data_IF_111156566524
#
_entry.id   IF_111156566524
#
_cell.length_a   1.000
_cell.length_b   1.000
_cell.length_c   1.000
_cell.angle_alpha   90.00
_cell.angle_beta   90.00
_cell.angle_gamma   90.00
#
_symmetry.space_group_name_H-M   'P 1'
#
loop_
_entity.id
_entity.type
_entity.pdbx_description
1 polymer ?
#
# COMPACT_ATOMS: atom_id res chain seq x y z
N UNK A 1 3.97 17.25 -20.25
CA UNK A 1 3.02 16.72 -19.83
C UNK A 1 2.23 17.07 -19.20
N UNK A 2 0.75 17.59 -18.98
CA UNK A 2 0.34 17.76 -17.55
C UNK A 2 -0.09 16.12 -16.89
N UNK A 3 0.37 16.74 -15.21
CA UNK A 3 0.53 15.69 -14.52
C UNK A 3 -0.65 14.47 -14.54
N UNK A 4 -2.09 15.03 -14.83
CA UNK A 4 -3.09 13.96 -14.86
C UNK A 4 -3.03 13.87 -16.22
N UNK A 5 -2.84 14.33 -17.44
CA UNK A 5 -2.69 13.17 -18.64
C UNK A 5 -1.75 11.94 -18.36
N UNK A 6 -0.34 12.39 -17.77
CA UNK A 6 0.55 11.29 -17.43
C UNK A 6 -0.10 10.35 -16.58
N UNK A 7 -1.09 10.64 -15.23
CA UNK A 7 -1.50 9.41 -14.94
C UNK A 7 -2.23 8.30 -15.53
N UNK A 8 -3.40 8.93 -16.37
CA UNK A 8 -4.28 8.66 -17.07
C UNK A 8 -3.52 7.43 -18.14
N UNK A 9 -2.54 8.00 -19.04
CA UNK A 9 -1.66 7.32 -20.02
C UNK A 9 -1.35 5.99 -19.06
N UNK A 10 -0.79 6.19 -18.01
CA UNK A 10 -0.37 5.20 -16.78
C UNK A 10 -1.31 4.18 -16.55
N UNK A 11 -2.70 4.28 -16.45
CA UNK A 11 -3.50 3.24 -16.34
C UNK A 11 -3.98 2.46 -17.62
N UNK A 12 -4.01 2.97 -18.52
CA UNK A 12 -4.15 2.58 -20.17
C UNK A 12 -2.71 1.41 -19.98
N UNK A 13 -1.46 2.36 -20.01
CA UNK A 13 -0.38 1.27 -20.17
C UNK A 13 -0.53 -0.04 -19.34
N UNK A 14 -0.97 0.02 -18.52
CA UNK A 14 -0.99 -0.88 -17.04
C UNK A 14 -2.07 -2.25 -17.99
N UNK A 15 -2.93 -1.57 -17.84
CA UNK A 15 -4.85 -2.55 -18.84
C UNK A 15 -3.99 -2.85 -19.68
N UNK A 16 -3.51 -2.54 -21.02
CA UNK A 16 -2.84 -3.42 -22.04
C UNK A 16 -1.86 -4.06 -21.66
N UNK A 17 -1.18 -4.01 -20.75
CA UNK A 17 -0.13 -5.00 -20.09
C UNK A 17 -0.53 -5.96 -19.34
N UNK A 18 -2.05 -5.98 -18.40
CA UNK A 18 -2.52 -7.17 -17.43
C UNK A 18 -3.32 -8.06 -18.87
N UNK A 19 -4.12 -7.58 -19.86
CA UNK A 19 -4.74 -7.99 -20.99
C UNK A 19 -3.87 -8.89 -21.63
N UNK A 20 -1.91 -8.42 -21.81
CA UNK A 20 -1.64 -9.79 -22.69
C UNK A 20 -1.20 -10.68 -21.95
N UNK A 21 -1.06 -10.49 -20.80
CA UNK A 21 -1.19 -11.80 -19.64
C UNK A 21 -2.15 -12.29 -19.44
N UNK A 22 -3.31 -12.28 -19.21
CA UNK A 22 -4.64 -12.36 -18.84
C UNK A 22 -5.29 -12.56 -20.39
N UNK A 23 -6.33 -13.64 -20.51
CA UNK A 23 -7.87 -13.59 -21.05
C UNK A 23 -9.07 -12.67 -20.77
N UNK A 24 -8.82 -11.40 -20.59
CA UNK A 24 -9.86 -10.86 -19.91
C UNK A 24 -10.98 -10.79 -21.30
N UNK A 25 -12.20 -10.51 -21.18
CA UNK A 25 -13.51 -10.70 -21.49
C UNK A 25 -13.54 -8.95 -21.93
N UNK A 26 -14.09 -9.00 -23.59
CA UNK A 26 -13.95 -7.20 -23.72
C UNK A 26 -14.83 -6.12 -22.82
N UNK A 27 -15.88 -6.87 -21.75
CA UNK A 27 -16.15 -6.31 -21.04
C UNK A 27 -15.13 -5.10 -20.06
N UNK A 28 -14.20 -4.95 -19.84
CA UNK A 28 -13.22 -4.57 -18.99
C UNK A 28 -12.35 -3.27 -19.93
N UNK A 29 -13.03 -3.04 -20.96
CA UNK A 29 -12.59 -1.70 -21.58
C UNK A 29 -12.83 -0.68 -20.89
N UNK A 30 -11.68 0.17 -20.15
CA UNK A 30 -11.65 1.63 -19.74
C UNK A 30 -12.30 2.64 -20.78
N UNK A 31 -12.98 3.35 -20.62
CA UNK A 31 -13.72 4.37 -21.61
C UNK A 31 -12.38 5.06 -22.39
N UNK A 32 -13.02 5.69 -23.50
CA UNK A 32 -11.46 6.76 -23.90
C UNK A 32 -11.08 7.58 -23.16
N UNK A 33 -9.70 7.66 -23.07
CA UNK A 33 -8.99 8.66 -22.18
C UNK A 33 -9.54 9.81 -22.01
N UNK A 34 -9.82 10.60 -22.89
CA UNK A 34 -10.15 11.74 -22.13
C UNK A 34 -11.81 12.01 -21.90
N UNK A 35 -12.18 10.48 -21.21
CA UNK A 35 -13.72 10.54 -20.74
C UNK A 35 -13.08 10.42 -19.24
N UNK A 36 -12.10 9.48 -18.75
CA UNK A 36 -11.45 9.10 -17.70
C UNK A 36 -10.30 10.53 -17.30
N UNK A 37 -9.82 11.42 -18.15
CA UNK A 37 -9.75 12.73 -17.50
C UNK A 37 -10.89 13.42 -16.85
N UNK A 38 -12.39 13.54 -17.68
CA UNK A 38 -12.78 14.16 -17.08
C UNK A 38 -13.37 13.85 -16.12
N UNK A 39 -13.64 11.90 -16.00
CA UNK A 39 -14.14 11.68 -14.34
C UNK A 39 -13.11 12.42 -13.31
N UNK A 40 -12.03 11.99 -13.86
CA UNK A 40 -10.67 12.21 -12.64
C UNK A 40 -11.08 13.83 -12.28
N UNK A 41 -11.13 14.72 -13.38
CA UNK A 41 -11.69 16.17 -13.07
C UNK A 41 -12.65 16.44 -11.84
N UNK A 42 -13.23 15.60 -12.12
CA UNK A 42 -14.36 15.56 -10.93
C UNK A 42 -13.98 14.74 -9.49
N UNK A 43 -13.22 14.09 -9.56
CA UNK A 43 -12.90 13.25 -8.56
C UNK A 43 -11.95 14.38 -7.73
N UNK A 44 -10.96 14.91 -8.57
CA UNK A 44 -10.21 16.16 -7.67
C UNK A 44 -10.55 17.00 -7.10
N UNK A 45 -12.25 17.48 -7.70
CA UNK A 45 -12.80 18.38 -6.90
C UNK A 45 -13.66 18.02 -5.82
N UNK A 46 -13.90 16.55 -5.89
CA UNK A 46 -14.19 16.41 -4.76
C UNK A 46 -13.79 15.95 -3.65
N UNK A 47 -11.95 15.29 -3.92
CA UNK A 47 -11.31 15.18 -3.02
C UNK A 47 -10.48 16.24 -2.39
N UNK A 48 -11.23 17.88 -2.27
CA UNK A 48 -10.86 18.63 -2.04
C UNK A 48 -11.63 19.32 -1.45
N UNK A 49 -13.01 18.48 -1.04
CA UNK A 49 -14.29 19.46 -0.53
C UNK A 49 -14.04 18.58 0.74
N UNK A 50 -14.56 19.55 1.91
CA UNK A 50 -14.78 18.89 3.44
C UNK A 50 -15.74 18.54 3.75
N UNK A 51 -16.30 17.35 4.09
CA UNK A 51 -17.61 16.74 5.00
C UNK A 51 -17.63 16.63 6.22
N UNK A 52 -18.14 17.27 6.96
CA UNK A 52 -17.46 16.97 8.42
C UNK A 52 -16.19 17.12 9.40
N UNK A 53 -15.61 17.82 8.51
CA UNK A 53 -13.89 18.08 8.69
C UNK A 53 -13.33 16.68 8.31
N UNK A 54 -14.04 15.85 7.86
CA UNK A 54 -12.95 14.78 6.49
C UNK A 54 -13.16 14.79 5.17
N UNK A 55 -12.04 14.77 4.60
CA UNK A 55 -12.21 14.81 3.09
C UNK A 55 -12.81 13.16 2.59
N UNK A 56 -13.03 13.15 1.91
CA UNK A 56 -13.84 12.15 1.09
C UNK A 56 -13.10 11.34 0.66
N UNK A 57 -12.90 9.82 0.90
CA UNK A 57 -12.10 8.65 0.36
C UNK A 57 -13.17 7.62 -0.07
N UNK A 58 -13.39 7.50 -1.09
CA UNK A 58 -13.65 6.17 -2.04
C UNK A 58 -13.25 5.90 -3.39
N UNK A 59 -13.76 5.16 -3.70
CA UNK A 59 -13.56 4.31 -5.04
C UNK A 59 -14.33 4.28 -6.09
N UNK A 60 -13.60 4.88 -7.56
CA UNK A 60 -15.03 4.48 -8.92
C UNK A 60 -14.35 3.64 -9.57
N UNK A 61 -14.80 2.75 -10.16
CA UNK A 61 -15.07 2.22 -11.47
C UNK A 61 -15.71 2.26 -12.58
N UNK A 62 -15.45 1.49 -14.05
CA UNK A 62 -16.35 1.97 -15.42
C UNK A 62 -16.68 0.41 -15.69
N UNK A 63 -17.88 -0.08 -15.07
CA UNK A 63 -17.96 -1.03 -15.09
C UNK A 63 -19.29 -0.75 -15.68
N UNK A 64 -20.60 -1.51 -16.70
CA UNK A 64 -21.82 -1.18 -16.87
C UNK A 64 -22.68 -2.16 -16.17
N UNK A 65 -23.85 -1.78 -16.06
CA UNK A 65 -24.87 -2.54 -15.14
C UNK A 65 -24.99 -3.75 -15.43
N UNK A 66 -25.09 -3.59 -16.80
CA UNK A 66 -25.58 -5.23 -17.45
C UNK A 66 -24.08 -6.37 -18.12
N UNK A 67 -22.96 -5.80 -17.64
CA UNK A 67 -22.00 -6.47 -17.88
C UNK A 67 -21.53 -7.74 -17.07
N UNK A 68 -21.37 -9.05 -17.96
CA UNK A 68 -20.76 -10.36 -17.66
C UNK A 68 -19.99 -10.22 -16.72
N UNK A 69 -19.19 -9.19 -15.90
CA UNK A 69 -18.16 -9.60 -15.13
C UNK A 69 -18.96 -9.17 -13.82
N UNK A 70 -20.13 -8.18 -13.90
CA UNK A 70 -20.87 -8.52 -12.61
C UNK A 70 -21.31 -9.81 -11.86
N UNK A 71 -21.72 -10.78 -13.13
CA UNK A 71 -22.17 -12.20 -13.00
C UNK A 71 -21.28 -13.12 -12.41
N UNK A 72 -20.02 -12.78 -12.70
CA UNK A 72 -18.47 -13.54 -12.30
C UNK A 72 -18.22 -13.39 -11.06
N UNK A 73 -18.34 -12.02 -10.22
CA UNK A 73 -18.21 -12.04 -8.85
C UNK A 73 -19.41 -12.35 -7.93
N UNK A 74 -19.30 -13.70 -7.93
CA UNK A 74 -20.43 -14.63 -6.71
C UNK A 74 -20.43 -13.97 -5.35
N UNK A 75 -19.37 -13.43 -5.30
CA UNK A 75 -18.97 -12.69 -4.07
C UNK A 75 -19.36 -11.44 -3.38
N UNK A 76 -19.96 -10.87 -4.59
CA UNK A 76 -19.86 -9.08 -4.43
C UNK A 76 -21.54 -8.86 -4.71
N UNK A 77 -21.57 -8.15 -3.40
CA UNK A 77 -23.18 -7.51 -3.74
C UNK A 77 -23.23 -6.28 -4.59
N UNK A 78 -24.13 -6.63 -5.82
CA UNK A 78 -24.31 -5.36 -6.82
C UNK A 78 -25.24 -4.74 -6.55
N UNK A 79 -25.33 -3.14 -5.94
CA UNK A 79 -26.45 -2.40 -5.64
C UNK A 79 -26.76 -1.49 -6.83
N UNK A 80 -28.02 -1.65 -7.70
CA UNK A 80 -28.18 -1.15 -8.70
C UNK A 80 -28.85 -0.13 -8.21
N UNK A 81 -28.64 1.24 -8.49
CA UNK A 81 -29.61 2.34 -8.33
C UNK A 81 -30.87 2.39 -9.21
N UNK A 82 -32.33 2.60 -8.50
CA UNK A 82 -33.33 2.17 -9.69
C UNK A 82 -33.68 3.99 -10.26
N UNK A 83 -32.94 4.68 -9.47
CA UNK A 83 -32.65 6.09 -10.47
C UNK A 83 -30.97 6.81 -10.89
N UNK A 84 -30.30 6.47 -12.11
CA UNK A 84 -28.98 6.52 -11.52
C UNK A 84 -29.21 8.38 -11.47
N UNK A 85 -27.99 8.40 -10.60
CA UNK A 85 -27.67 9.22 -10.49
C UNK A 85 -26.54 10.50 -11.33
N UNK A 86 -26.91 11.14 -11.50
CA UNK A 86 -25.74 12.43 -12.16
C UNK A 86 -24.29 12.23 -11.40
N UNK A 87 -23.60 12.13 -12.24
CA UNK A 87 -21.89 12.20 -11.76
C UNK A 87 -21.28 13.40 -12.01
N UNK A 88 -21.07 14.59 -10.88
CA UNK A 88 -21.22 15.68 -10.92
C UNK A 88 -20.46 15.66 -9.46
N UNK A 89 -19.72 17.11 -9.03
CA UNK A 89 -18.96 17.08 -7.72
C UNK A 89 -19.66 17.36 -6.90
N UNK A 90 -21.01 17.66 -6.67
CA UNK A 90 -22.15 18.04 -5.83
C UNK A 90 -22.86 16.88 -5.41
N UNK A 91 -23.25 16.30 -6.22
CA UNK A 91 -24.21 14.92 -6.08
C UNK A 91 -23.06 13.13 -5.55
N UNK A 92 -22.17 13.56 -6.13
CA UNK A 92 -21.39 12.74 -6.19
C UNK A 92 -20.22 12.92 -4.15
N UNK A 93 -20.27 13.94 -3.79
CA UNK A 93 -19.80 14.54 -2.77
C UNK A 93 -20.80 14.08 -1.47
N UNK A 94 -22.28 13.88 -1.97
CA UNK A 94 -22.77 13.88 -0.87
C UNK A 94 -23.03 12.34 -0.90
N UNK A 95 -22.80 11.81 -1.76
CA UNK A 95 -22.88 10.09 -1.52
C UNK A 95 -20.92 9.75 -1.51
N UNK A 96 -19.95 10.13 -1.07
CA UNK A 96 -18.99 9.96 -0.48
C UNK A 96 -18.69 9.32 0.59
N UNK A 97 -19.62 9.22 1.54
CA UNK A 97 -19.68 9.43 3.26
C UNK A 97 -20.11 7.73 2.73
N UNK A 98 -21.18 7.45 2.26
CA UNK A 98 -21.46 5.97 2.35
C UNK A 98 -20.70 4.71 1.46
N UNK A 99 -19.44 5.45 1.05
CA UNK A 99 -18.72 4.71 0.32
C UNK A 99 -17.45 4.12 0.88
N UNK A 100 -17.59 3.08 1.67
CA UNK A 100 -16.31 2.20 2.25
C UNK A 100 -15.21 2.45 1.18
N UNK A 101 -13.94 2.82 1.06
CA UNK A 101 -13.00 2.37 0.15
C UNK A 101 -11.82 0.95 0.07
N UNK A 102 -12.11 0.53 0.96
CA UNK A 102 -11.92 -0.42 1.48
C UNK A 102 -12.52 -1.89 0.45
N UNK A 103 -14.10 -1.63 0.59
CA UNK A 103 -15.04 -2.22 0.63
C UNK A 103 -15.94 -2.26 -0.97
N UNK A 104 -15.58 -0.99 -1.30
CA UNK A 104 -17.35 -1.01 -2.30
C UNK A 104 -16.68 0.16 -3.29
N UNK A 105 -17.27 0.11 -4.66
CA UNK A 105 -16.43 0.89 -5.71
C UNK A 105 -18.00 1.39 -6.27
N UNK A 106 -18.00 2.72 -6.86
CA UNK A 106 -18.99 3.48 -7.10
C UNK A 106 -18.48 3.05 -8.81
N UNK A 107 -19.88 2.42 -9.24
CA UNK A 107 -19.99 2.41 -10.52
C UNK A 107 -20.62 3.37 -11.44
N UNK A 108 -19.73 4.23 -12.14
CA UNK A 108 -19.75 5.24 -13.36
C UNK A 108 -19.86 4.59 -14.69
N UNK A 109 -21.35 4.77 -15.18
CA UNK A 109 -21.99 4.97 -16.88
C UNK A 109 -21.61 5.88 -17.54
N UNK A 110 -20.35 6.25 -17.99
CA UNK A 110 -19.92 7.31 -19.07
C UNK A 110 -20.13 6.96 -20.74
N UNK A 111 -21.27 6.03 -20.91
CA UNK A 111 -21.89 5.93 -22.02
C UNK A 111 -22.29 7.29 -22.63
N UNK A 112 -23.15 7.94 -22.22
CA UNK A 112 -23.80 9.05 -22.63
C UNK A 112 -23.25 10.27 -21.27
N UNK A 113 -23.32 11.54 -21.65
CA UNK A 113 -23.32 12.80 -21.28
C UNK A 113 -24.71 12.85 -20.80
N UNK A 114 -25.34 13.30 -19.80
CA UNK A 114 -24.31 13.64 -18.42
C UNK A 114 -23.86 12.04 -17.94
N UNK A 115 -22.61 12.09 -17.37
CA UNK A 115 -22.49 10.77 -16.95
C UNK A 115 -23.06 10.46 -15.65
N UNK A 116 -23.26 8.93 -15.20
CA UNK A 116 -24.44 8.67 -14.28
C UNK A 116 -23.77 7.39 -13.21
N UNK A 117 -23.71 7.91 -11.96
CA UNK A 117 -23.20 6.64 -10.94
C UNK A 117 -24.48 5.97 -11.15
N UNK A 118 -24.31 4.46 -11.37
CA UNK A 118 -25.19 3.61 -11.84
C UNK A 118 -25.74 2.59 -10.32
N UNK A 119 -24.42 2.47 -9.63
CA UNK A 119 -24.69 1.34 -8.35
C UNK A 119 -23.64 1.56 -8.02
N UNK A 120 -23.89 0.83 -6.80
CA UNK A 120 -22.67 0.32 -5.97
C UNK A 120 -22.01 -1.27 -5.89
N UNK A 121 -20.64 -1.93 -6.73
CA UNK A 121 -20.19 -3.01 -5.92
C UNK A 121 -19.87 -3.12 -4.50
N UNK A 122 -20.30 -3.89 -3.82
CA UNK A 122 -19.76 -3.73 -2.41
C UNK A 122 -18.69 -5.65 -2.41
N UNK A 123 -17.28 -5.65 -1.51
CA UNK A 123 -17.34 -6.42 -1.12
C UNK A 123 -17.91 -7.18 0.23
N UNK A 124 -18.04 -8.60 0.17
CA UNK A 124 -18.36 -8.68 1.57
C UNK A 124 -17.18 -8.03 2.79
N UNK A 125 -18.30 -8.11 4.54
CA UNK A 125 -17.68 -7.76 5.13
C UNK A 125 -16.47 -9.04 5.64
N UNK A 126 -15.28 -7.61 6.50
CA UNK A 126 -14.63 -8.77 7.37
C UNK A 126 -15.53 -9.61 7.63
N UNK A 127 -16.43 -9.59 8.87
CA UNK A 127 -17.09 -10.61 9.17
C UNK A 127 -18.08 -11.93 8.58
N UNK A 128 -18.56 -11.55 7.47
CA UNK A 128 -18.74 -12.51 6.37
C UNK A 128 -17.48 -13.48 6.05
N UNK A 129 -16.21 -12.53 5.16
CA UNK A 129 -15.39 -13.70 4.98
C UNK A 129 -14.89 -14.43 6.44
N UNK A 130 -15.32 -13.99 7.86
CA UNK A 130 -14.65 -15.26 8.74
C UNK A 130 -15.56 -16.21 8.97
N UNK A 131 -16.91 -16.09 8.13
CA UNK A 131 -18.23 -17.12 8.66
C UNK A 131 -18.12 -17.87 7.69
N UNK A 132 -17.96 -17.32 6.20
CA UNK A 132 -17.87 -18.49 5.55
C UNK A 132 -16.45 -19.10 5.14
N UNK A 133 -16.74 -20.23 5.49
CA UNK A 133 -15.06 -20.94 5.52
C UNK A 133 -14.49 -21.67 4.31
N UNK A 134 -15.49 -21.60 3.17
CA UNK A 134 -15.18 -21.84 1.58
C UNK A 134 -14.20 -20.75 0.76
N UNK A 135 -14.76 -19.33 1.84
CA UNK A 135 -14.49 -18.41 0.62
C UNK A 135 -13.42 -18.06 0.57
N UNK A 136 -12.53 -17.59 1.90
CA UNK A 136 -10.66 -17.45 2.05
C UNK A 136 -9.97 -17.52 1.17
N UNK A 137 -9.91 -18.25 -0.21
CA UNK A 137 -9.31 -18.23 -1.23
C UNK A 137 -9.25 -17.29 -2.70
N UNK A 138 -10.80 -16.28 -2.31
CA UNK A 138 -10.93 -16.25 -3.82
C UNK A 138 -11.73 -14.86 -3.18
N UNK A 139 -11.88 -14.14 -2.44
CA UNK A 139 -12.23 -12.88 -1.76
C UNK A 139 -11.70 -11.69 -2.03
N UNK A 140 -11.08 -10.95 -3.00
CA UNK A 140 -10.57 -10.02 -3.44
C UNK A 140 -11.70 -9.50 -4.11
N UNK A 141 -11.83 -7.94 -4.04
CA UNK A 141 -12.27 -7.23 -4.75
C UNK A 141 -12.16 -7.60 -6.30
N UNK A 142 -12.96 -7.14 -6.80
CA UNK A 142 -13.08 -7.22 -8.68
C UNK A 142 -12.02 -6.77 -8.95
N UNK A 143 -10.69 -7.84 -9.50
CA UNK A 143 -9.76 -7.04 -10.10
C UNK A 143 -10.27 -6.31 -11.32
N UNK A 144 -11.08 -5.20 -11.04
CA UNK A 144 -11.17 -3.91 -12.28
C UNK A 144 -10.40 -2.77 -12.54
N UNK A 145 -10.12 -2.54 -13.03
CA UNK A 145 -9.88 -0.81 -13.41
C UNK A 145 -10.42 0.33 -12.31
N UNK A 146 -10.08 0.91 -11.19
CA UNK A 146 -10.84 1.68 -10.58
C UNK A 146 -9.82 2.77 -10.32
N UNK A 147 -10.41 3.67 -9.75
CA UNK A 147 -9.70 5.37 -9.28
C UNK A 147 -10.05 5.34 -7.41
N UNK A 148 -9.17 5.73 -7.01
CA UNK A 148 -9.68 5.72 -5.41
C UNK A 148 -9.02 7.10 -5.18
N UNK A 149 -10.14 8.17 -4.95
CA UNK A 149 -9.70 9.25 -3.88
C UNK A 149 -9.42 9.24 -2.67
N UNK A 150 -7.84 9.47 -2.83
CA UNK A 150 -7.50 9.20 -0.89
C UNK A 150 -6.93 10.56 -0.06
N UNK A 151 -7.39 11.10 -0.91
CA UNK A 151 -7.13 12.88 -0.26
C UNK A 151 -6.86 13.89 -1.03
N UNK A 152 -7.02 15.25 -0.41
CA UNK A 152 -6.89 16.37 -0.87
C UNK A 152 -5.76 16.56 -1.95
N UNK A 153 -6.75 16.40 -3.50
CA UNK A 153 -5.33 16.61 -4.87
C UNK A 153 -4.94 15.06 -4.79
N UNK A 154 -5.41 14.11 -4.40
CA UNK A 154 -4.97 12.90 -4.32
C UNK A 154 -5.92 11.66 -4.99
N UNK A 155 -5.35 11.13 -5.99
CA UNK A 155 -5.84 9.72 -6.57
C UNK A 155 -4.96 8.28 -6.98
N UNK A 156 -5.54 7.72 -6.93
CA UNK A 156 -4.71 6.46 -6.79
C UNK A 156 -5.80 5.69 -7.87
N UNK A 157 -4.95 5.13 -8.78
CA UNK A 157 -5.16 4.55 -10.16
C UNK A 157 -4.56 3.14 -9.31
N UNK A 158 -5.89 2.20 -9.09
CA UNK A 158 -5.99 0.69 -8.82
C UNK A 158 -6.28 -0.25 -10.00
N UNK A 159 -5.74 -1.38 -9.74
CA UNK A 159 -6.12 -2.40 -10.51
C UNK A 159 -6.56 -3.79 -9.50
N UNK A 160 -8.34 -3.72 -8.95
CA UNK A 160 -8.41 -4.35 -7.83
C UNK A 160 -8.15 -3.77 -7.00
N UNK A 161 -7.55 -4.26 -5.49
CA UNK A 161 -6.71 -3.17 -4.13
C UNK A 161 -5.48 -3.01 -4.59
N UNK A 162 -4.92 -3.01 -5.61
CA UNK A 162 -3.86 -2.75 -5.93
C UNK A 162 -3.28 -1.70 -6.45
N UNK A 163 -2.65 -0.71 -6.12
CA UNK A 163 -2.55 1.01 -6.87
C UNK A 163 -1.64 0.44 -7.46
N UNK A 164 -1.21 1.35 -9.09
CA UNK A 164 -0.32 0.97 -10.06
C UNK A 164 0.30 2.51 -9.64
N UNK A 165 -0.62 3.56 -9.83
CA UNK A 165 -0.16 4.68 -10.21
C UNK A 165 -0.69 5.80 -9.32
N UNK A 166 -0.11 6.81 -8.29
CA UNK A 166 -0.65 8.01 -7.73
C UNK A 166 -0.34 9.45 -8.28
N UNK A 167 -1.29 10.31 -8.14
CA UNK A 167 -1.59 11.41 -8.83
C UNK A 167 -1.74 12.17 -7.28
N UNK A 168 -0.54 13.30 -6.85
CA UNK A 168 -0.29 13.90 -5.91
C UNK A 168 0.10 15.31 -6.59
N UNK A 169 -1.13 16.26 -6.15
CA UNK A 169 -1.03 18.03 -6.58
C UNK A 169 -0.20 18.23 -7.53
N UNK A 170 -0.65 17.32 -8.75
CA UNK A 170 -0.20 17.73 -10.33
C UNK A 170 0.98 16.65 -10.70
N UNK A 171 1.72 16.01 -9.83
CA UNK A 171 2.67 15.20 -10.26
C UNK A 171 2.19 13.72 -10.06
N UNK A 172 2.47 12.91 -10.86
CA UNK A 172 2.36 11.30 -11.35
C UNK A 172 3.51 10.42 -10.63
N UNK A 173 3.07 9.72 -9.64
CA UNK A 173 4.08 8.72 -8.83
C UNK A 173 3.53 7.34 -9.39
N UNK A 174 4.66 6.51 -9.49
CA UNK A 174 4.58 5.47 -10.50
C UNK A 174 4.97 4.58 -9.16
N UNK A 175 3.87 3.21 -9.05
CA UNK A 175 4.52 2.47 -7.52
C UNK A 175 5.31 1.13 -8.66
N UNK A 176 6.23 0.97 -7.65
CA UNK A 176 6.88 -0.39 -7.67
C UNK A 176 5.90 -1.72 -7.36
N UNK A 177 5.66 -1.81 -8.80
CA UNK A 177 4.78 -3.79 -8.66
C UNK A 177 5.85 -4.64 -8.12
N UNK A 178 6.19 -5.13 -7.75
CA UNK A 178 6.64 -6.46 -7.04
C UNK A 178 8.48 -6.38 -6.21
N UNK A 179 8.32 -5.00 -5.05
CA UNK A 179 8.95 -4.64 -4.48
C UNK A 179 9.73 -5.63 -3.23
N UNK A 180 8.59 -6.64 -3.29
CA UNK A 180 9.11 -7.30 -1.71
C UNK A 180 9.33 -9.26 -2.70
N UNK A 181 9.16 -9.10 -3.76
CA UNK A 181 9.41 -10.78 -4.30
C UNK A 181 10.65 -10.47 -5.35
N UNK A 182 10.78 -8.99 -5.95
CA UNK A 182 12.25 -9.19 -7.07
C UNK A 182 13.28 -8.25 -6.67
N UNK A 183 13.08 -7.68 -5.47
CA UNK A 183 14.52 -6.91 -5.05
C UNK A 183 15.88 -7.17 -3.87
N UNK A 184 16.04 -6.49 -4.02
CA UNK A 184 17.07 -6.78 -2.86
C UNK A 184 16.57 -6.81 -1.77
N UNK A 185 15.67 -6.07 -1.75
CA UNK A 185 14.54 -6.04 -0.32
C UNK A 185 14.54 -7.16 0.38
N UNK A 186 13.89 -8.18 -0.79
CA UNK A 186 12.82 -9.09 -0.84
C UNK A 186 14.41 -10.42 -0.49
N UNK A 187 15.18 -10.56 -0.94
CA UNK A 187 16.54 -11.17 -0.80
C UNK A 187 16.73 -10.98 0.01
N UNK A 188 16.98 -9.93 0.97
CA UNK A 188 17.68 -9.92 2.19
C UNK A 188 16.64 -9.91 3.67
N UNK A 189 15.26 -9.97 3.16
CA UNK A 189 14.10 -10.43 4.50
C UNK A 189 14.18 -11.87 4.24
N UNK A 190 14.37 -12.53 2.91
CA UNK A 190 14.56 -14.06 3.09
C UNK A 190 15.49 -15.03 3.82
N UNK A 191 16.81 -13.99 4.13
CA UNK A 191 18.02 -14.32 4.54
C UNK A 191 17.42 -14.63 6.24
N UNK A 192 18.24 -15.54 6.83
CA UNK A 192 18.35 -16.21 8.23
C UNK A 192 16.70 -15.83 8.98
N UNK A 193 15.56 -16.16 8.05
CA UNK A 193 14.59 -16.50 8.70
C UNK A 193 13.61 -17.54 8.99
N UNK A 194 12.87 -18.00 9.65
CA UNK A 194 12.25 -19.45 9.58
C UNK A 194 10.41 -18.41 9.37
N UNK A 195 10.10 -17.73 8.95
CA UNK A 195 9.00 -16.97 8.77
C UNK A 195 8.65 -17.07 6.74
N UNK A 196 7.66 -17.99 6.30
CA UNK A 196 7.39 -18.08 5.09
C UNK A 196 7.57 -16.80 4.70
N UNK A 197 7.74 -16.92 3.21
CA UNK A 197 7.43 -16.03 2.12
C UNK A 197 5.40 -15.04 2.15
N UNK A 198 4.69 -16.02 1.93
CA UNK A 198 3.51 -15.32 2.49
C UNK A 198 3.51 -14.84 3.44
N UNK A 199 3.96 -15.31 4.63
CA UNK A 199 3.55 -14.72 5.98
C UNK A 199 4.25 -13.34 6.29
N UNK A 200 5.49 -13.51 5.89
CA UNK A 200 6.05 -12.08 5.98
C UNK A 200 5.56 -11.09 4.73
N UNK A 201 5.53 -11.12 3.59
CA UNK A 201 4.69 -10.25 2.90
C UNK A 201 3.08 -9.85 3.22
N UNK A 202 2.54 -10.85 3.81
CA UNK A 202 1.39 -10.49 4.51
C UNK A 202 1.14 -9.40 6.24
N UNK A 203 2.38 -10.00 6.68
CA UNK A 203 2.80 -9.08 7.56
C UNK A 203 3.46 -7.61 7.43
N UNK A 204 4.16 -7.31 6.62
CA UNK A 204 4.89 -6.10 6.42
C UNK A 204 3.44 -5.20 5.25
N UNK A 205 2.84 -6.05 4.38
CA UNK A 205 2.07 -5.15 4.25
C UNK A 205 1.11 -4.61 4.75
N UNK A 206 0.48 -5.08 5.71
CA UNK A 206 -0.16 -4.84 6.90
C UNK A 206 -0.14 -3.66 7.81
N UNK A 207 1.18 -4.29 8.27
CA UNK A 207 1.95 -2.98 9.60
C UNK A 207 2.04 -1.49 8.22
N UNK A 208 2.94 -1.52 7.28
CA UNK A 208 2.91 -0.69 6.57
C UNK A 208 1.70 0.31 6.32
N UNK A 209 0.79 -0.86 5.31
CA UNK A 209 -0.16 -0.03 5.25
C UNK A 209 -1.32 0.55 6.19
N UNK A 210 -1.07 0.12 7.12
CA UNK A 210 -1.79 0.71 8.94
C UNK A 210 -0.98 1.73 9.19
N UNK A 211 0.46 1.66 9.41
CA UNK A 211 1.27 3.12 9.23
C UNK A 211 1.00 4.15 8.15
N UNK A 212 0.61 3.75 7.09
CA UNK A 212 0.10 5.03 5.81
C UNK A 212 -0.86 5.54 6.20
N UNK A 213 -2.26 4.81 6.89
CA UNK A 213 -3.51 5.23 7.60
C UNK A 213 -3.11 6.20 8.83
N UNK A 214 -2.79 6.12 9.39
CA UNK A 214 -2.28 6.73 11.19
C UNK A 214 -1.84 8.62 10.59
N UNK A 215 -1.25 8.36 9.22
CA UNK A 215 -1.18 10.11 9.18
C UNK A 215 0.08 10.40 9.37
N UNK A 216 1.10 9.53 10.68
CA UNK A 216 2.70 9.84 11.10
C UNK A 216 3.52 9.22 10.34
N UNK A 217 4.22 9.77 10.03
CA UNK A 217 5.35 9.41 9.39
C UNK A 217 6.08 8.43 10.39
N UNK A 218 6.22 7.14 9.84
CA UNK A 218 6.92 5.74 10.71
C UNK A 218 8.36 5.67 9.85
N UNK A 219 8.83 4.31 10.82
CA UNK A 219 9.87 3.90 10.55
C UNK A 219 10.01 2.52 10.89
N UNK A 220 10.37 1.55 10.43
CA UNK A 220 10.41 0.27 11.25
C UNK A 220 11.77 -0.26 10.44
N UNK A 221 12.26 -1.05 11.42
CA UNK A 221 13.64 -1.61 11.13
C UNK A 221 13.84 -2.81 11.00
N UNK A 222 14.07 -3.93 10.48
CA UNK A 222 14.81 -5.24 10.53
C UNK A 222 15.86 -5.38 10.55
N UNK A 223 16.09 -5.92 11.94
CA UNK A 223 17.73 -6.28 11.78
C UNK A 223 17.99 -7.29 12.09
N UNK A 224 19.47 -8.07 11.43
CA UNK A 224 19.86 -9.47 11.74
C UNK A 224 19.98 -10.13 12.77
N UNK A 225 19.75 -9.38 14.17
CA UNK A 225 20.58 -9.63 15.07
C UNK A 225 20.49 -8.46 16.43
N UNK A 226 20.38 -9.01 17.47
CA UNK A 226 19.54 -7.77 18.69
C UNK A 226 20.96 -6.53 19.02
N UNK A 227 21.84 -8.06 19.18
CA UNK A 227 23.20 -6.90 19.18
C UNK A 227 24.17 -6.13 18.73
N UNK A 228 24.28 -6.51 17.53
CA UNK A 228 24.77 -5.75 16.48
C UNK A 228 24.59 -4.46 16.49
N UNK A 229 23.06 -4.38 16.57
CA UNK A 229 22.28 -3.25 16.56
C UNK A 229 22.50 -2.24 17.26
N UNK A 230 22.48 -2.77 19.11
CA UNK A 230 22.80 -2.02 20.08
C UNK A 230 23.36 -0.88 20.11
N UNK A 231 24.82 -0.63 19.50
CA UNK A 231 25.39 0.50 19.78
C UNK A 231 25.16 1.19 18.42
N UNK A 232 24.09 0.74 17.67
CA UNK A 232 23.95 1.99 16.48
C UNK A 232 22.04 2.43 16.53
N UNK A 233 21.77 2.12 17.40
CA UNK A 233 20.00 2.65 17.95
C UNK A 233 19.56 2.67 19.56
N UNK A 234 19.51 3.54 20.46
CA UNK A 234 18.49 3.86 21.48
C UNK A 234 17.40 3.13 21.61
N UNK A 235 16.72 2.41 21.94
CA UNK A 235 15.40 2.12 21.87
C UNK A 235 14.91 2.30 23.56
N UNK A 236 14.35 3.50 23.66
CA UNK A 236 13.53 3.89 24.58
C UNK A 236 12.75 3.28 25.36
N UNK A 237 11.85 1.82 24.60
CA UNK A 237 11.28 1.66 25.12
C UNK A 237 11.25 0.09 24.67
N UNK A 238 12.27 -0.41 25.65
CA UNK A 238 13.01 -1.53 25.61
C UNK A 238 12.16 -2.92 26.02
N UNK A 239 11.93 -3.91 25.61
CA UNK A 239 10.94 -5.20 26.13
C UNK A 239 11.66 -6.16 27.27
N UNK A 240 11.41 -6.23 27.89
CA UNK A 240 12.23 -7.49 28.87
C UNK A 240 12.43 -8.98 28.32
N UNK A 241 11.55 -9.16 27.06
CA UNK A 241 11.66 -10.44 26.60
C UNK A 241 11.06 -10.25 25.03
N UNK A 242 11.77 -10.29 23.99
CA UNK A 242 10.91 -10.26 22.49
C UNK A 242 9.65 -10.50 22.48
N UNK A 243 8.82 -9.92 22.15
CA UNK A 243 7.49 -10.12 21.75
C UNK A 243 7.05 -11.09 20.32
N UNK A 244 7.30 -12.22 20.63
CA UNK A 244 7.24 -13.42 19.37
C UNK A 244 6.54 -13.43 18.31
N UNK A 245 6.91 -13.54 16.59
CA UNK A 245 5.75 -13.43 16.20
C UNK A 245 5.40 -14.62 16.18
N UNK A 246 4.14 -15.12 16.36
CA UNK A 246 3.74 -16.35 16.29
C UNK A 246 3.54 -17.41 17.46
N UNK A 247 3.73 -16.22 18.60
CA UNK A 247 3.89 -16.54 20.15
C UNK A 247 3.60 -18.10 20.35
N UNK A 248 4.74 -18.66 20.68
CA UNK A 248 4.73 -20.16 21.06
C UNK A 248 3.69 -21.29 20.64
N UNK A 249 3.12 -20.92 19.46
CA UNK A 249 2.11 -22.19 19.49
C UNK A 249 2.76 -23.14 18.77
N UNK A 250 2.74 -24.36 19.63
CA UNK A 250 3.47 -25.97 18.73
C UNK A 250 2.03 -26.04 17.85
N UNK A 251 3.23 -26.42 16.49
CA UNK A 251 2.48 -26.20 15.26
C UNK A 251 1.16 -27.31 15.36
N UNK A 252 0.54 -28.22 16.16
CA UNK A 252 -0.34 -29.31 15.44
C UNK A 252 -1.53 -28.95 16.13
N UNK A 253 -1.54 -27.91 16.81
CA UNK A 253 -3.02 -27.28 17.31
C UNK A 253 -3.79 -26.01 16.55
N UNK A 254 -3.76 -25.30 15.57
CA UNK A 254 -4.31 -24.13 15.02
C UNK A 254 -4.23 -24.81 13.48
N UNK A 255 -5.52 -24.32 13.14
CA UNK A 255 -5.96 -24.32 11.63
C UNK A 255 -5.52 -23.23 11.06
N UNK A 256 -4.75 -23.29 9.71
CA UNK A 256 -4.01 -21.95 9.06
C UNK A 256 -5.18 -20.86 9.48
N UNK A 257 -6.52 -20.68 9.27
CA UNK A 257 -7.28 -19.33 10.11
C UNK A 257 -7.27 -19.33 11.27
N UNK A 258 -6.15 -19.58 12.36
CA UNK A 258 -6.04 -19.17 13.57
C UNK A 258 -4.68 -18.42 13.57
N UNK A 259 -3.88 -18.52 12.80
CA UNK A 259 -2.52 -18.04 12.32
C UNK A 259 -2.67 -16.71 11.07
N UNK A 260 -3.84 -16.74 10.79
CA UNK A 260 -3.94 -15.82 9.58
C UNK A 260 -4.87 -14.23 10.22
N UNK A 261 -5.35 -14.88 11.82
CA UNK A 261 -6.12 -13.75 12.95
C UNK A 261 -4.80 -13.38 13.21
N UNK A 262 -4.17 -14.35 13.97
CA UNK A 262 -2.97 -13.68 14.63
C UNK A 262 -2.09 -12.96 13.87
N UNK A 263 -1.68 -13.18 12.66
CA UNK A 263 -0.82 -11.97 11.60
C UNK A 263 -1.42 -10.84 11.70
N UNK A 264 -2.87 -10.83 11.23
CA UNK A 264 -3.84 -9.57 11.81
C UNK A 264 -3.61 -8.83 12.87
N UNK A 265 -3.59 -9.60 13.87
CA UNK A 265 -3.95 -8.80 15.29
C UNK A 265 -2.54 -8.90 15.95
N UNK A 266 -1.62 -8.90 15.38
CA UNK A 266 0.27 -8.47 15.50
C UNK A 266 0.52 -7.38 14.90
N UNK A 267 0.18 -7.49 13.38
CA UNK A 267 -0.04 -6.07 12.62
C UNK A 267 -0.55 -5.10 13.24
N UNK A 268 -1.28 -5.20 13.49
CA UNK A 268 -2.70 -4.08 14.12
C UNK A 268 -1.28 -3.51 14.93
N UNK A 269 -1.56 -4.63 16.37
CA UNK A 269 -0.44 -3.87 17.07
C UNK A 269 0.93 -2.78 17.10
N UNK A 270 1.85 -3.73 16.18
CA UNK A 270 3.04 -3.67 15.12
C UNK A 270 2.77 -2.04 15.02
N UNK A 271 1.64 -1.96 13.78
CA UNK A 271 1.52 -0.87 13.24
C UNK A 271 1.29 0.55 14.35
N UNK A 272 0.21 0.34 14.94
CA UNK A 272 -0.16 0.82 16.63
C UNK A 272 1.19 2.05 16.92
N UNK A 273 2.42 1.12 17.18
CA UNK A 273 3.73 1.26 18.08
C UNK A 273 4.21 2.28 16.85
N UNK A 274 4.21 1.96 15.37
CA UNK A 274 4.94 3.27 14.61
C UNK A 274 4.53 4.67 14.66
N UNK A 275 2.93 4.61 15.76
CA UNK A 275 2.79 6.09 16.16
C UNK A 275 3.67 6.77 17.39
N UNK A 276 4.36 6.15 17.73
CA UNK A 276 5.78 6.49 18.96
C UNK A 276 6.47 7.04 18.07
N UNK A 277 6.94 8.52 18.79
CA UNK A 277 8.11 9.04 17.78
C UNK A 277 9.68 8.30 17.95
N UNK A 278 10.41 7.82 16.92
CA UNK A 278 11.20 6.63 16.83
C UNK A 278 10.52 6.00 15.83
N UNK A 279 11.43 5.14 15.93
CA UNK A 279 11.39 3.56 14.67
C UNK A 279 10.39 2.47 15.56
N UNK A 280 10.27 1.52 15.24
CA UNK A 280 9.93 0.07 15.59
C UNK A 280 11.29 -0.86 15.22
N UNK A 281 11.46 -1.78 16.15
CA UNK A 281 12.42 -2.70 15.97
C UNK A 281 12.04 -4.01 16.07
N UNK A 282 12.28 -4.83 14.63
CA UNK A 282 11.95 -6.09 14.50
C UNK A 282 13.44 -7.31 14.49
N UNK A 283 13.33 -8.56 14.65
CA UNK A 283 13.97 -9.37 14.34
C UNK A 283 13.49 -9.87 12.35
N UNK A 284 14.33 -10.78 12.56
CA UNK A 284 14.73 -11.28 10.97
C UNK A 284 13.42 -12.24 11.19
N UNK A 285 12.61 -12.83 11.87
CA UNK A 285 11.68 -13.27 12.44
C UNK A 285 10.61 -12.79 12.60
N UNK A 286 10.44 -11.11 12.63
CA UNK A 286 9.25 -10.14 12.32
C UNK A 286 9.21 -9.93 14.42
N UNK A 287 9.87 -10.67 15.41
CA UNK A 287 9.65 -10.35 16.94
C UNK A 287 10.34 -9.39 17.42
N UNK A 288 9.07 -9.08 17.57
CA UNK A 288 9.31 -6.97 18.28
C UNK A 288 10.30 -6.92 19.38
N UNK A 289 11.12 -6.46 19.10
CA UNK A 289 12.42 -6.33 19.78
C UNK A 289 12.34 -5.24 20.66
N UNK A 290 11.65 -4.01 20.55
CA UNK A 290 11.51 -2.48 20.77
C UNK A 290 10.71 -1.48 20.01
N UNK A 291 10.43 -0.46 20.61
CA UNK A 291 10.05 0.85 20.05
C UNK A 291 10.60 1.85 20.48
N UNK A 292 10.23 2.82 19.82
CA UNK A 292 10.63 4.30 20.00
C UNK A 292 12.09 4.79 19.98
N UNK A 293 12.68 3.66 18.45
CA UNK A 293 14.24 3.93 18.74
C UNK A 293 14.86 5.36 18.17
N UNK A 294 15.50 5.35 18.20
CA UNK A 294 16.72 6.45 18.11
C UNK A 294 17.87 6.37 17.31
N UNK A 295 18.35 6.32 16.26
CA UNK A 295 19.80 6.02 15.34
C UNK A 295 20.81 6.78 16.39
N UNK A 296 21.54 6.58 16.61
CA UNK A 296 22.56 7.00 17.11
C UNK A 296 24.15 7.61 16.04
N UNK A 297 23.04 8.71 15.17
CA UNK A 297 24.33 8.70 14.07
C UNK A 297 25.95 9.30 14.40
N UNK A 298 26.13 9.49 15.19
CA UNK A 298 27.66 9.49 15.99
C UNK A 298 28.67 8.53 15.86
N UNK A 299 27.52 7.23 16.11
CA UNK A 299 28.14 5.52 16.04
C UNK A 299 28.24 4.94 14.61
N UNK A 300 27.83 5.89 13.63
CA UNK A 300 27.08 5.57 12.24
C UNK A 300 28.25 5.81 11.35
N UNK A 301 29.59 5.19 11.55
CA UNK A 301 30.53 5.50 10.68
C UNK A 301 30.52 6.82 9.47
N UNK A 302 30.14 6.70 8.47
CA UNK A 302 29.95 7.65 7.22
C UNK A 302 28.92 8.54 7.42
N UNK A 303 28.83 9.94 7.79
CA UNK A 303 27.88 10.67 7.64
C UNK A 303 27.20 10.92 6.32
N UNK A 304 27.43 10.15 4.93
CA UNK A 304 27.19 10.50 3.79
C UNK A 304 27.68 8.90 3.25
N UNK A 305 26.86 7.76 3.38
CA UNK A 305 26.81 6.69 3.02
C UNK A 305 26.39 6.71 1.54
N UNK A 306 27.41 5.54 0.70
CA UNK A 306 27.24 5.28 -0.78
C UNK A 306 25.85 4.73 -1.38
N UNK A 307 25.24 6.03 -1.99
CA UNK A 307 23.76 5.57 -2.19
C UNK A 307 23.25 5.22 -3.65
N UNK A 308 22.76 3.98 -3.70
CA UNK A 308 21.85 3.64 -4.66
C UNK A 308 20.19 4.18 -4.59
N UNK A 309 19.86 4.70 -5.47
CA UNK A 309 18.02 4.99 -5.50
C UNK A 309 18.03 4.73 -6.72
N UNK A 310 16.64 4.04 -6.58
CA UNK A 310 16.23 2.73 -7.74
C UNK A 310 14.67 3.25 -7.72
N UNK A 311 14.74 3.50 -9.31
CA UNK A 311 13.10 4.11 -9.38
C UNK A 311 12.11 2.68 -9.63
N UNK A 312 11.05 3.23 -10.15
CA UNK A 312 10.31 2.20 -9.95
C UNK A 312 10.27 0.92 -11.12
N UNK A 313 11.34 1.34 -12.30
CA UNK A 313 11.69 0.26 -13.39
C UNK A 313 12.80 0.06 -13.26
N UNK A 314 13.26 -0.02 -12.14
CA UNK A 314 14.99 -0.99 -11.57
C UNK A 314 16.15 0.04 -12.01
N UNK A 315 16.02 0.89 -12.39
CA UNK A 315 17.13 2.03 -13.03
C UNK A 315 17.52 2.41 -11.67
N UNK A 316 18.77 2.98 -12.33
CA UNK A 316 19.15 3.78 -10.62
C UNK A 316 18.71 5.80 -10.84
N UNK A 317 17.73 6.35 -9.84
CA UNK A 317 17.68 7.63 -9.97
C UNK A 317 19.14 8.41 -9.70
N UNK A 318 19.78 8.94 -10.57
CA UNK A 318 20.88 9.52 -10.82
C UNK A 318 20.92 11.27 -10.05
N UNK A 319 19.56 11.46 -10.52
CA UNK A 319 19.34 13.05 -9.72
C UNK A 319 19.28 13.38 -8.30
N UNK A 320 18.78 12.35 -7.76
CA UNK A 320 18.59 11.96 -6.54
C UNK A 320 19.81 12.15 -5.01
N UNK A 321 19.61 12.77 -4.28
CA UNK A 321 20.81 13.11 -3.48
C UNK A 321 20.74 12.19 -1.90
N UNK A 322 21.29 11.70 -0.96
CA UNK A 322 21.02 11.29 0.20
C UNK A 322 20.66 13.38 1.17
N UNK A 323 21.36 13.97 0.67
CA UNK A 323 21.03 15.03 1.28
C UNK A 323 19.64 15.60 0.95
N UNK A 324 18.84 15.59 0.01
CA UNK A 324 17.89 15.84 -0.19
C UNK A 324 15.91 15.30 0.46
N UNK A 325 16.62 14.22 1.13
CA UNK A 325 15.79 13.21 1.95
C UNK A 325 15.54 13.68 3.02
N UNK A 326 14.40 13.82 4.38
CA UNK A 326 14.28 13.64 5.26
C UNK A 326 14.30 13.12 6.45
N UNK A 327 14.60 13.49 7.67
CA UNK A 327 15.27 13.34 8.62
C UNK A 327 15.52 12.05 8.68
N UNK A 328 14.52 11.01 8.89
CA UNK A 328 13.83 9.55 9.39
C UNK A 328 14.26 8.49 8.10
N UNK A 329 14.30 9.39 6.80
CA UNK A 329 15.06 8.36 6.04
C UNK A 329 16.46 8.54 5.92
N UNK A 330 16.97 9.45 6.22
CA UNK A 330 18.60 10.01 6.69
C UNK A 330 19.52 8.94 7.79
N UNK A 331 18.61 8.74 8.36
CA UNK A 331 18.23 7.91 10.11
C UNK A 331 18.43 6.65 9.04
N UNK A 332 17.48 6.31 8.47
CA UNK A 332 17.17 4.42 7.95
C UNK A 332 18.46 4.34 7.37
N UNK A 333 18.89 5.33 6.01
CA UNK A 333 19.61 5.29 5.36
C UNK A 333 21.18 4.92 6.20
N UNK A 334 21.21 5.79 6.76
CA UNK A 334 22.69 5.58 7.79
C UNK A 334 22.81 4.23 8.25
N UNK A 335 21.18 4.03 9.28
CA UNK A 335 21.31 2.51 9.73
C UNK A 335 21.53 1.10 9.11
N UNK A 336 20.73 1.29 7.75
CA UNK A 336 21.73 0.02 6.81
C UNK A 336 22.96 0.15 6.38
N UNK A 337 23.48 1.38 6.12
CA UNK A 337 24.69 1.52 6.18
C UNK A 337 26.25 0.76 7.18
N UNK A 338 25.68 0.99 8.60
CA UNK A 338 25.85 0.88 9.49
C UNK A 338 26.28 -1.08 9.92
N UNK A 339 25.07 -1.52 9.74
CA UNK A 339 24.03 -2.76 10.03
C UNK A 339 24.12 -3.46 8.74
N UNK A 340 25.13 -3.98 8.18
CA UNK A 340 24.71 -4.95 7.35
C UNK A 340 23.78 -6.18 7.29
N UNK A 341 22.96 -6.37 6.64
CA UNK A 341 21.81 -7.29 6.69
C UNK A 341 20.65 -7.01 7.16
N UNK A 342 20.27 -5.64 7.10
CA UNK A 342 19.44 -4.56 8.15
C UNK A 342 18.44 -4.12 7.02
N UNK A 343 17.15 -4.11 7.18
CA UNK A 343 16.24 -3.87 6.30
C UNK A 343 15.31 -2.78 7.05
N UNK A 344 15.15 -1.10 6.14
CA UNK A 344 14.76 -0.53 6.81
C UNK A 344 13.35 0.03 6.14
N UNK A 345 12.57 0.30 6.21
CA UNK A 345 10.84 0.63 5.74
C UNK A 345 10.62 2.14 6.32
N UNK A 346 10.19 2.93 5.30
CA UNK A 346 10.01 4.60 5.93
C UNK A 346 8.71 4.86 5.71
N UNK A 347 7.71 5.54 6.13
CA UNK A 347 6.62 5.60 5.73
C UNK A 347 6.83 7.22 5.92
N UNK A 348 6.19 7.75 4.88
CA UNK A 348 6.11 9.45 4.71
C UNK A 348 4.81 9.95 5.46
N UNK A 349 4.59 11.03 5.35
CA UNK A 349 3.72 11.90 5.32
C UNK A 349 2.54 11.48 4.78
N UNK A 350 3.25 11.83 3.64
CA UNK A 350 2.31 11.97 2.08
C UNK A 350 2.03 10.54 1.72
N UNK A 351 2.13 9.42 2.46
CA UNK A 351 1.80 7.94 2.80
C UNK A 351 2.77 7.14 1.50
N UNK A 352 3.72 8.01 0.80
CA UNK A 352 4.70 7.56 0.07
C UNK A 352 6.10 6.17 1.12
N UNK A 353 6.37 5.14 0.50
CA UNK A 353 6.90 4.23 1.62
C UNK A 353 7.90 3.92 0.65
N UNK A 354 9.12 4.16 1.88
CA UNK A 354 10.66 3.36 0.90
C UNK A 354 11.10 2.77 2.13
N UNK A 355 11.66 1.37 1.10
CA UNK A 355 12.88 0.69 1.33
C UNK A 355 14.01 0.38 1.19
N UNK A 356 14.70 0.50 2.16
CA UNK A 356 16.15 0.42 2.12
C UNK A 356 16.81 -0.96 2.96
N UNK A 357 18.31 -1.50 2.38
CA UNK A 357 19.13 -2.35 2.80
C UNK A 357 20.40 -1.95 2.42
N UNK A 358 21.57 -2.64 2.57
CA UNK A 358 23.13 -2.48 1.80
C UNK A 358 23.01 -3.32 1.20
N UNK A 359 23.81 -3.76 0.31
CA UNK A 359 24.98 -4.42 -0.43
C UNK A 359 25.97 -4.47 -1.32
N UNK A 360 26.89 -4.62 -1.05
CA UNK A 360 28.25 -4.26 -1.79
C UNK A 360 28.85 -3.21 -1.27
N UNK A 361 28.71 -3.03 -0.46
CA UNK A 361 29.12 -1.44 0.52
C UNK A 361 28.28 -0.26 0.41
N UNK A 362 27.47 -0.43 -0.75
CA UNK A 362 26.41 0.42 -0.76
C UNK A 362 24.49 0.29 -0.86
N UNK A 363 23.85 1.61 0.08
CA UNK A 363 22.60 1.28 0.39
C UNK A 363 21.75 1.42 -1.11
N UNK A 364 21.03 0.86 -1.37
CA UNK A 364 20.17 0.65 -1.90
C UNK A 364 18.80 1.07 -1.47
N UNK A 365 18.38 1.84 -1.83
CA UNK A 365 16.71 3.02 -1.58
C UNK A 365 15.70 2.99 -2.65
N UNK A 366 14.94 1.54 -2.47
CA UNK A 366 13.49 1.79 -3.46
C UNK A 366 12.53 2.07 -2.63
N UNK A 367 12.10 3.44 -3.44
CA UNK A 367 11.02 4.61 -3.67
C UNK A 367 9.53 3.91 -3.72
N UNK A 368 8.59 4.68 -3.25
CA UNK A 368 7.03 4.32 -3.44
C UNK A 368 6.89 2.57 -3.97
N UNK A 369 7.39 1.81 -2.86
CA UNK A 369 6.81 0.76 -2.60
C UNK A 369 5.40 0.24 -2.51
N UNK A 370 5.27 -0.38 -3.83
CA UNK A 370 3.60 -1.01 -3.63
C UNK A 370 3.64 -1.57 -2.94
N UNK A 371 2.84 -2.02 -2.25
CA UNK A 371 2.27 -2.91 -1.04
C UNK A 371 0.85 -4.14 -2.04
N UNK A 372 0.93 -5.10 -2.18
CA UNK A 372 0.62 -6.03 -3.04
C UNK A 372 -0.36 -6.15 -2.16
N UNK A 373 -1.48 -6.25 -2.08
CA UNK A 373 -2.88 -6.57 -1.62
C UNK A 373 -2.97 -8.20 -1.56
N UNK A 374 -2.30 -9.42 -1.17
CA UNK A 374 -2.87 -10.61 -1.25
C UNK A 374 -4.19 -11.06 -0.70
#
# INVERSE_FOLDING_TARGET
MDGLSAFVDAIYEYEIKERSIRDYEEDQILPPKGIVEEVCQVLLNISSMREERRFPSFRVCFVKPDSELLKVYIYSHVLLFKNPIEFNTRTIHKLAPALNPAMSYLMVDTSEKPFRAVGIIASYTAWEKIMTKELMSGNRMPRIPNILVNGPGELDACFGENSIVNYVSGNCVFFRKDTFTSTLIAEELAKDTQVSEKERLQLLYMVLWRATNYGHGAAVLIVPDEESCKKYIDVKYQLSSSYLFGGGYEPDLHSSKARDKDIITYADFIAKLTSVDGSVVLSKNFDLLGFGAETLVDKMGSKHPDMCFMRYDDTEDTSRQFKDNGMRHRAAYRFCSAVEGSVAFVVSQDRSIEACTKRNGKVYVYDNVSLPLS
#
